data_IF_106168615267
#
_entry.id   IF_106168615267
#
_cell.length_a   1.000
_cell.length_b   1.000
_cell.length_c   1.000
_cell.angle_alpha   90.00
_cell.angle_beta   90.00
_cell.angle_gamma   90.00
#
_symmetry.space_group_name_H-M   'P 1'
#
loop_
_entity.id
_entity.type
_entity.pdbx_description
1 polymer ?
#
# COMPACT_ATOMS: atom_id res chain seq x y z
N UNK A 1 -5.37 -48.36 -5.63
CA UNK A 1 -4.75 -47.53 -3.80
C UNK A 1 -4.53 -45.75 -4.89
N UNK A 2 -5.84 -45.14 -3.96
CA UNK A 2 -5.76 -43.77 -4.58
C UNK A 2 -5.03 -43.07 -3.71
N UNK A 3 -4.64 -41.91 -4.54
CA UNK A 3 -3.41 -40.95 -3.78
C UNK A 3 -4.26 -39.92 -3.36
N UNK A 4 -4.02 -39.34 -2.36
CA UNK A 4 -4.73 -37.26 -2.04
C UNK A 4 -3.82 -36.78 -2.78
N UNK A 5 -5.00 -36.13 -3.64
CA UNK A 5 -4.62 -35.03 -4.14
C UNK A 5 -5.33 -33.50 -4.34
N UNK A 6 -5.81 -33.80 -2.76
CA UNK A 6 -6.23 -32.20 -2.42
C UNK A 6 -5.17 -31.00 -2.72
N UNK A 7 -6.01 -29.97 -3.09
CA UNK A 7 -4.95 -28.51 -3.02
C UNK A 7 -4.79 -28.06 -1.96
N UNK A 8 -3.71 -27.67 -2.24
CA UNK A 8 -3.63 -27.09 -0.43
C UNK A 8 -2.68 -25.43 -0.57
N UNK A 9 -3.02 -24.58 0.59
CA UNK A 9 -2.30 -23.10 0.54
C UNK A 9 -0.98 -23.56 -0.04
N UNK A 10 -0.39 -22.77 -0.88
CA UNK A 10 0.97 -22.52 -0.62
C UNK A 10 1.84 -22.19 0.14
N UNK A 11 2.94 -22.25 0.08
CA UNK A 11 4.42 -21.64 1.13
C UNK A 11 3.72 -19.98 0.78
N UNK A 12 3.88 -19.47 2.12
CA UNK A 12 3.74 -18.42 2.20
C UNK A 12 2.80 -17.27 2.28
N UNK A 13 1.72 -17.87 1.28
CA UNK A 13 0.13 -17.61 1.55
C UNK A 13 -0.71 -17.98 2.52
N UNK A 14 -1.45 -16.51 3.47
CA UNK A 14 -2.32 -16.87 4.82
C UNK A 14 -3.22 -16.06 4.34
N UNK A 15 -4.73 -16.12 4.78
CA UNK A 15 -5.51 -15.43 4.75
C UNK A 15 -6.89 -15.62 5.20
N UNK A 16 -7.48 -15.46 4.96
CA UNK A 16 -9.56 -15.71 5.14
C UNK A 16 -9.65 -16.02 4.25
N UNK A 17 -10.13 -17.22 4.27
CA UNK A 17 -11.59 -17.80 2.55
C UNK A 17 -12.41 -16.14 2.57
N UNK A 18 -13.05 -15.57 1.66
CA UNK A 18 -13.89 -15.01 1.71
C UNK A 18 -14.87 -15.49 0.54
N UNK A 19 -14.64 -15.88 -0.50
CA UNK A 19 -15.49 -16.96 -0.95
C UNK A 19 -15.36 -18.02 -1.60
N UNK A 20 -15.88 -18.79 -2.07
CA UNK A 20 -15.80 -20.28 -3.10
C UNK A 20 -16.77 -19.97 -3.67
N UNK A 21 -16.21 -20.42 -4.97
CA UNK A 21 -17.36 -20.80 -6.62
C UNK A 21 -17.10 -22.29 -6.98
N UNK A 22 -18.18 -22.69 -6.98
CA UNK A 22 -18.07 -24.07 -7.79
C UNK A 22 -18.68 -23.84 -9.05
N UNK A 23 -17.89 -24.61 -10.25
CA UNK A 23 -18.15 -24.50 -11.40
C UNK A 23 -18.68 -25.83 -11.88
N UNK A 24 -19.19 -26.63 -12.26
CA UNK A 24 -20.10 -27.55 -12.69
C UNK A 24 -20.75 -27.85 -14.40
N UNK A 25 -20.13 -28.63 -15.27
CA UNK A 25 -20.25 -28.85 -16.36
C UNK A 25 -21.71 -29.34 -16.50
N UNK A 26 -22.30 -29.75 -15.52
CA UNK A 26 -23.61 -30.07 -15.51
C UNK A 26 -24.90 -28.84 -15.22
N UNK A 27 -24.00 -28.28 -14.66
CA UNK A 27 -24.54 -26.74 -14.46
C UNK A 27 -24.53 -25.98 -15.51
N UNK A 28 -24.57 -26.51 -16.46
CA UNK A 28 -24.17 -25.70 -17.98
C UNK A 28 -22.87 -24.15 -18.09
N UNK A 29 -22.29 -24.93 -16.73
CA UNK A 29 -21.11 -23.58 -17.28
C UNK A 29 -19.77 -24.12 -17.92
N UNK A 30 -19.65 -22.74 -18.76
CA UNK A 30 -18.20 -23.27 -19.91
C UNK A 30 -17.01 -23.67 -19.20
N UNK A 31 -16.74 -24.62 -19.26
CA UNK A 31 -15.44 -25.61 -18.41
C UNK A 31 -14.64 -25.81 -20.00
N UNK A 32 -12.93 -25.96 -19.45
CA UNK A 32 -12.44 -26.11 -20.45
C UNK A 32 -12.47 -27.47 -20.32
N UNK A 33 -12.03 -28.52 -21.54
CA UNK A 33 -11.91 -29.68 -22.38
C UNK A 33 -11.40 -30.54 -21.51
N UNK A 34 -11.74 -31.61 -20.72
CA UNK A 34 -11.32 -32.75 -19.88
C UNK A 34 -11.64 -31.69 -17.69
N UNK A 35 -12.02 -31.14 -18.21
CA UNK A 35 -12.55 -30.41 -16.89
C UNK A 35 -14.26 -30.65 -16.33
N UNK A 36 -14.65 -31.45 -15.53
CA UNK A 36 -15.53 -31.82 -14.79
C UNK A 36 -16.12 -30.79 -13.86
N UNK A 37 -15.57 -30.72 -13.06
CA UNK A 37 -16.00 -29.60 -11.98
C UNK A 37 -14.80 -28.84 -11.41
N UNK A 38 -14.97 -27.85 -11.40
CA UNK A 38 -13.70 -26.56 -11.11
C UNK A 38 -14.27 -25.83 -9.78
N UNK A 39 -13.23 -25.83 -9.20
CA UNK A 39 -13.69 -25.11 -7.67
C UNK A 39 -12.60 -23.77 -7.43
N UNK A 40 -13.08 -22.73 -7.14
CA UNK A 40 -12.29 -21.51 -7.09
C UNK A 40 -12.40 -21.12 -5.25
N UNK A 41 -10.86 -21.12 -5.00
CA UNK A 41 -11.50 -20.83 -3.72
C UNK A 41 -10.57 -18.95 -3.41
N UNK A 42 -11.39 -18.11 -3.25
CA UNK A 42 -10.69 -16.63 -2.84
C UNK A 42 -10.27 -16.36 -1.40
N UNK A 43 -9.30 -16.17 -1.04
CA UNK A 43 -8.35 -15.98 0.18
C UNK A 43 -7.78 -14.32 0.24
N UNK A 44 -8.23 -13.81 1.24
CA UNK A 44 -7.82 -12.53 1.48
C UNK A 44 -7.33 -12.26 2.66
N UNK A 45 -6.01 -11.22 2.47
CA UNK A 45 -5.03 -10.53 3.67
C UNK A 45 -4.66 -9.44 3.56
N UNK A 46 -4.72 -9.23 4.96
CA UNK A 46 -4.93 -7.62 5.13
C UNK A 46 -3.41 -7.69 5.50
N UNK A 47 -2.65 -6.78 4.54
CA UNK A 47 -1.49 -6.20 4.77
C UNK A 47 -0.90 -5.18 5.54
N UNK A 48 -0.29 -5.12 6.65
CA UNK A 48 -0.26 -3.86 7.41
C UNK A 48 1.49 -3.07 6.47
N UNK A 49 1.72 -2.15 6.67
CA UNK A 49 2.99 -1.57 6.49
C UNK A 49 4.15 -2.43 7.50
N UNK A 50 5.43 -3.14 6.50
CA UNK A 50 6.06 -3.48 7.71
C UNK A 50 7.67 -2.70 6.93
N UNK A 51 9.17 -3.36 7.76
CA UNK A 51 9.86 -3.17 6.82
C UNK A 51 10.22 -3.58 5.87
N UNK A 52 10.82 -3.24 4.99
CA UNK A 52 11.53 -3.84 3.40
C UNK A 52 9.78 -3.52 2.62
N UNK A 53 8.72 -2.51 3.01
CA UNK A 53 7.70 -2.22 1.85
C UNK A 53 8.46 -0.58 1.39
N UNK A 54 7.88 -0.64 -0.27
CA UNK A 54 8.66 0.72 -0.49
C UNK A 54 7.53 1.84 -0.73
N UNK A 55 7.68 2.87 -0.37
CA UNK A 55 6.93 4.24 -0.30
C UNK A 55 7.48 4.70 -1.42
N UNK A 56 6.62 5.96 -2.39
CA UNK A 56 6.99 6.98 -2.80
C UNK A 56 5.96 8.00 -3.01
N UNK A 57 6.68 9.41 -3.02
CA UNK A 57 5.95 10.55 -2.97
C UNK A 57 5.65 10.73 -4.34
N UNK A 58 4.39 11.55 -4.89
CA UNK A 58 4.77 12.76 -6.43
C UNK A 58 5.53 12.86 -7.11
N UNK A 59 6.60 14.12 -6.45
CA UNK A 59 7.80 14.01 -7.03
C UNK A 59 9.03 12.82 -7.11
N UNK A 60 8.51 12.18 -7.33
CA UNK A 60 10.00 11.13 -7.69
C UNK A 60 10.61 10.47 -6.23
N UNK A 61 10.18 10.68 -5.09
CA UNK A 61 11.38 10.55 -3.98
C UNK A 61 10.58 9.37 -3.76
N UNK A 62 11.33 8.35 -3.83
CA UNK A 62 11.23 6.76 -3.70
C UNK A 62 12.19 5.84 -2.79
N UNK A 63 11.56 5.35 -1.61
CA UNK A 63 12.15 4.85 -0.59
C UNK A 63 11.65 3.56 0.38
N UNK A 64 12.47 2.31 0.31
CA UNK A 64 11.91 1.43 1.25
C UNK A 64 12.22 1.94 2.72
N UNK A 65 10.77 1.34 3.46
CA UNK A 65 11.03 1.10 5.04
C UNK A 65 11.55 0.74 5.84
N UNK A 66 12.94 1.89 6.15
CA UNK A 66 14.12 1.02 7.15
C UNK A 66 13.64 0.59 8.48
N UNK A 67 13.02 1.27 9.33
CA UNK A 67 12.74 0.99 10.07
C UNK A 67 11.76 1.26 10.66
N UNK A 68 10.63 0.58 11.51
CA UNK A 68 9.52 1.33 12.44
C UNK A 68 10.21 1.12 13.80
N UNK A 69 9.61 2.70 14.25
CA UNK A 69 10.55 3.45 15.46
C UNK A 69 8.87 3.18 16.43
N UNK A 70 9.53 3.09 17.36
CA UNK A 70 8.41 3.21 18.83
C UNK A 70 8.21 4.74 18.85
N UNK A 71 6.66 5.39 18.91
CA UNK A 71 6.59 6.57 19.38
C UNK A 71 7.43 7.25 20.32
N UNK A 72 8.10 6.70 20.91
CA UNK A 72 8.44 7.74 22.65
C UNK A 72 10.09 8.21 21.25
N UNK A 73 10.68 6.97 20.46
CA UNK A 73 11.92 7.79 19.74
C UNK A 73 11.55 8.60 18.88
N UNK A 74 10.65 8.97 18.09
CA UNK A 74 10.31 10.17 16.91
C UNK A 74 10.44 11.08 17.24
N UNK A 75 10.87 12.49 16.44
CA UNK A 75 10.97 13.41 16.70
C UNK A 75 9.70 14.22 17.47
N UNK A 76 9.59 15.09 17.90
CA UNK A 76 8.30 15.69 18.22
C UNK A 76 8.42 16.94 18.07
N UNK A 77 7.20 17.84 17.57
CA UNK A 77 6.45 19.51 17.73
C UNK A 77 6.52 19.92 18.88
N UNK A 78 6.90 21.02 19.06
CA UNK A 78 6.45 21.87 20.38
C UNK A 78 5.20 21.94 20.90
N UNK A 79 3.62 21.54 19.71
CA UNK A 79 2.94 20.76 20.89
C UNK A 79 2.79 19.67 21.40
N UNK A 80 3.74 18.73 21.43
CA UNK A 80 3.75 17.46 21.88
C UNK A 80 3.40 16.66 20.74
N UNK A 81 3.02 16.85 19.19
CA UNK A 81 3.03 15.86 18.61
C UNK A 81 4.32 15.08 17.71
N UNK A 82 3.64 13.56 18.21
CA UNK A 82 5.21 13.31 17.17
C UNK A 82 5.57 13.30 15.73
N UNK A 83 6.36 13.15 14.99
CA UNK A 83 6.42 12.93 13.56
C UNK A 83 6.00 11.23 12.94
N UNK A 84 5.44 11.72 11.83
CA UNK A 84 4.88 10.13 11.69
C UNK A 84 6.16 9.77 10.53
N UNK A 85 7.09 10.41 9.41
CA UNK A 85 7.58 10.01 8.53
C UNK A 85 8.87 10.97 8.55
N UNK A 86 10.11 10.53 9.03
CA UNK A 86 11.10 10.89 8.70
C UNK A 86 11.90 10.66 7.16
N UNK A 87 12.17 11.66 6.31
CA UNK A 87 13.00 11.66 5.27
C UNK A 87 14.37 11.93 4.96
N UNK A 88 15.38 11.34 4.22
CA UNK A 88 16.74 12.09 4.21
C UNK A 88 16.97 13.48 3.29
N UNK A 89 17.03 14.38 3.69
CA UNK A 89 17.32 15.54 3.23
C UNK A 89 18.05 15.77 1.78
N UNK A 90 19.13 14.62 1.86
CA UNK A 90 20.15 14.37 0.55
C UNK A 90 19.24 14.48 -0.63
N UNK A 91 18.11 13.47 -0.68
CA UNK A 91 17.49 13.16 -1.68
C UNK A 91 17.07 14.44 -2.76
N UNK A 92 17.40 15.64 -2.15
CA UNK A 92 16.21 16.83 -2.81
C UNK A 92 17.19 17.27 -3.19
N UNK A 93 18.21 18.06 -2.88
CA UNK A 93 19.22 18.57 -4.15
C UNK A 93 19.61 18.11 -5.26
N UNK A 94 19.96 16.75 -4.56
CA UNK A 94 20.69 16.32 -5.87
C UNK A 94 19.33 15.44 -7.08
N UNK A 95 17.95 15.67 -7.04
CA UNK A 95 17.14 14.95 -8.20
C UNK A 95 16.38 16.49 -8.06
N UNK A 96 16.58 17.72 -7.99
CA UNK A 96 15.83 18.74 -7.95
C UNK A 96 14.73 18.88 -8.17
N UNK A 97 14.25 17.91 -6.95
CA UNK A 97 12.76 17.96 -6.93
C UNK A 97 12.23 18.37 -5.48
N UNK A 98 12.77 20.12 -5.95
CA UNK A 98 12.05 20.76 -4.86
C UNK A 98 10.18 21.09 -4.70
N UNK A 99 9.61 20.42 -5.70
CA UNK A 99 8.09 20.51 -5.61
C UNK A 99 7.83 19.56 -4.20
N UNK A 100 8.47 18.66 -3.62
CA UNK A 100 8.06 18.25 -2.31
C UNK A 100 8.21 19.32 -1.19
N UNK A 101 8.76 19.52 -1.46
CA UNK A 101 9.08 20.85 -0.25
C UNK A 101 7.95 22.01 -0.30
N UNK A 102 7.87 22.05 -1.42
CA UNK A 102 6.54 23.20 -1.82
C UNK A 102 5.14 22.33 -0.91
N UNK A 103 4.73 21.38 -1.30
CA UNK A 103 4.16 20.17 -1.10
C UNK A 103 3.99 20.24 0.51
N UNK A 104 4.93 20.33 0.93
CA UNK A 104 5.51 20.03 2.88
C UNK A 104 4.75 21.05 3.17
N UNK A 105 5.02 22.35 2.93
CA UNK A 105 5.12 23.76 3.17
C UNK A 105 3.44 24.01 3.34
N UNK A 106 2.71 23.64 1.46
CA UNK A 106 1.30 23.74 1.41
C UNK A 106 0.28 22.70 2.87
N UNK A 107 0.94 21.88 2.41
CA UNK A 107 0.33 20.97 3.58
C UNK A 107 0.38 21.36 5.21
N UNK A 108 1.74 22.09 5.53
CA UNK A 108 1.55 21.97 6.68
C UNK A 108 0.52 23.12 7.15
N UNK A 109 0.29 24.45 6.35
CA UNK A 109 -0.67 25.16 6.03
C UNK A 109 -2.25 25.16 5.62
N UNK A 110 -2.58 24.23 5.45
CA UNK A 110 -3.51 23.82 4.64
C UNK A 110 -4.03 23.13 6.33
N UNK A 111 -3.37 22.09 6.87
CA UNK A 111 -3.58 20.99 8.12
C UNK A 111 -4.08 21.96 9.41
N UNK A 112 -2.93 23.18 9.21
CA UNK A 112 -3.04 24.50 10.24
C UNK A 112 -4.60 24.91 10.12
N UNK A 113 -4.68 25.49 9.17
CA UNK A 113 -6.36 25.97 8.55
C UNK A 113 -7.21 25.63 8.39
N UNK A 114 -7.31 23.83 8.43
CA UNK A 114 -8.42 23.19 8.61
C UNK A 114 -8.81 22.85 6.64
N UNK A 115 -8.25 23.33 6.07
CA UNK A 115 -8.77 23.07 4.58
C UNK A 115 -7.65 22.47 3.68
N UNK A 116 -8.30 22.29 2.46
CA UNK A 116 -7.72 21.29 1.66
C UNK A 116 -7.17 22.47 0.71
N UNK A 117 -6.20 22.52 -0.21
CA UNK A 117 -5.55 23.31 -0.89
C UNK A 117 -5.32 22.50 -2.46
N UNK A 118 -5.89 22.76 -3.49
CA UNK A 118 -6.16 22.73 -5.08
C UNK A 118 -5.02 23.51 -5.70
N UNK A 119 -4.08 22.88 -6.07
CA UNK A 119 -2.28 23.77 -6.89
C UNK A 119 -2.82 23.15 -8.24
N UNK A 120 -3.06 23.91 -9.23
CA UNK A 120 -3.44 23.33 -10.92
C UNK A 120 -2.15 23.59 -11.28
N UNK A 121 -1.36 22.89 -12.33
CA UNK A 121 -0.18 22.21 -12.86
C UNK A 121 -0.30 23.61 -13.76
N UNK A 122 1.28 24.48 -13.16
CA UNK A 122 2.04 25.58 -13.72
C UNK A 122 0.91 26.81 -13.24
N UNK A 123 -0.32 26.60 -12.90
CA UNK A 123 -1.41 27.87 -11.80
C UNK A 123 -1.40 28.59 -10.88
N UNK A 124 0.00 27.70 -9.95
CA UNK A 124 0.00 27.75 -8.60
C UNK A 124 -1.08 27.45 -7.81
N UNK A 125 -1.24 28.16 -6.67
CA UNK A 125 -1.95 27.68 -5.40
C UNK A 125 -3.25 28.87 -5.67
N UNK A 126 -4.41 28.13 -5.84
CA UNK A 126 -6.14 29.25 -5.78
C UNK A 126 -6.88 28.65 -4.57
#
# INVERSE_FOLDING_TARGET
>A
EVKDPSRRVPHGERGKVIDVRVFERTADDELPTDVNMMVRVSVAQKRKIAEGDKMAGRHGNKGVVSRITPIEDMPYLADGRPIEIVLNPIGVPSRMNVGQVLETHLGWAANTLGMRAVTPVFDGAS
#
